data_IF_593910105547
#
_entry.id   IF_593910105547
#
_cell.length_a   1.000
_cell.length_b   1.000
_cell.length_c   1.000
_cell.angle_alpha   90.00
_cell.angle_beta   90.00
_cell.angle_gamma   90.00
#
_symmetry.space_group_name_H-M   'P 1'
#
loop_
_entity.id
_entity.type
_entity.pdbx_description
1 polymer ?
#
# COMPACT_ATOMS: atom_id res chain seq x y z
N UNK A 1 -5.61 -27.23 -11.25
CA UNK A 1 -4.47 -26.13 -11.57
C UNK A 1 -4.29 -25.53 -10.69
N UNK A 2 -3.90 -25.87 -9.75
CA UNK A 2 -3.28 -24.72 -8.53
C UNK A 2 -1.99 -24.60 -8.50
N UNK A 3 -1.00 -25.16 -9.18
CA UNK A 3 0.22 -25.32 -8.33
C UNK A 3 1.21 -24.12 -9.61
N UNK A 4 0.88 -23.27 -10.59
CA UNK A 4 1.95 -22.58 -11.23
C UNK A 4 1.94 -20.99 -10.69
N UNK A 5 0.38 -20.69 -10.55
CA UNK A 5 0.39 -19.55 -10.31
C UNK A 5 0.45 -18.83 -8.92
N UNK A 6 0.75 -19.88 -7.53
CA UNK A 6 1.38 -19.31 -6.59
C UNK A 6 3.10 -18.79 -6.51
N UNK A 7 3.70 -20.02 -7.30
CA UNK A 7 5.44 -20.18 -7.35
C UNK A 7 5.76 -18.67 -8.29
N UNK A 8 4.31 -18.36 -9.60
CA UNK A 8 5.02 -16.49 -9.90
C UNK A 8 4.66 -15.75 -9.14
N UNK A 9 3.70 -15.93 -8.32
CA UNK A 9 3.57 -14.86 -7.25
C UNK A 9 4.31 -14.50 -6.41
N UNK A 10 5.05 -15.02 -5.63
CA UNK A 10 6.06 -15.34 -4.54
C UNK A 10 7.03 -14.79 -5.26
N UNK A 11 7.76 -15.49 -6.65
CA UNK A 11 8.99 -14.44 -7.37
C UNK A 11 8.77 -13.03 -7.50
N UNK A 12 7.40 -12.43 -7.89
CA UNK A 12 7.29 -11.04 -7.67
C UNK A 12 7.11 -10.34 -6.42
N UNK A 13 6.92 -11.01 -5.42
CA UNK A 13 6.91 -10.53 -4.15
C UNK A 13 8.40 -10.32 -3.22
N UNK A 14 8.99 -11.53 -3.46
CA UNK A 14 10.54 -11.59 -3.21
C UNK A 14 11.31 -10.40 -3.74
N UNK A 15 11.13 -10.16 -5.77
CA UNK A 15 11.75 -8.87 -5.92
C UNK A 15 11.48 -7.18 -5.33
N UNK A 16 9.86 -7.18 -4.99
CA UNK A 16 9.38 -6.12 -4.71
C UNK A 16 10.19 -5.72 -3.42
N UNK A 17 10.28 -7.32 -2.16
CA UNK A 17 10.82 -7.05 -0.69
C UNK A 17 12.29 -6.69 -0.98
N UNK A 18 13.37 -7.22 -2.02
CA UNK A 18 14.52 -6.99 -2.97
C UNK A 18 14.94 -5.01 -2.68
N UNK A 19 13.37 -4.72 -3.39
CA UNK A 19 13.39 -2.94 -3.80
C UNK A 19 13.19 -2.56 -2.37
N UNK A 20 12.32 -3.15 -1.58
CA UNK A 20 12.00 -2.49 -0.31
C UNK A 20 13.42 -1.93 0.53
N UNK A 21 13.83 -3.12 0.88
CA UNK A 21 15.54 -3.58 1.08
C UNK A 21 16.42 -2.25 0.61
N UNK A 22 16.50 -2.40 -0.07
CA UNK A 22 17.66 -1.30 -1.03
C UNK A 22 17.40 0.29 -1.03
N UNK A 23 15.61 0.20 -0.80
CA UNK A 23 15.15 1.73 -0.95
C UNK A 23 15.85 1.96 0.50
N UNK A 24 15.21 1.14 1.40
CA UNK A 24 15.69 1.54 2.55
C UNK A 24 17.03 1.75 3.29
N UNK A 25 17.93 1.15 2.33
CA UNK A 25 19.56 1.16 2.46
C UNK A 25 19.96 2.63 1.98
N UNK A 26 19.29 3.06 1.15
CA UNK A 26 19.50 4.35 0.29
C UNK A 26 18.99 5.25 0.34
N UNK A 27 17.86 5.16 1.33
CA UNK A 27 16.53 6.87 1.54
C UNK A 27 17.58 7.80 2.03
N UNK A 28 18.20 7.70 3.06
CA UNK A 28 18.79 9.28 3.75
C UNK A 28 19.63 9.55 2.15
N UNK A 29 20.73 8.89 1.94
CA UNK A 29 21.80 8.97 0.97
C UNK A 29 20.95 9.76 -0.31
N UNK A 30 19.63 9.21 -0.76
CA UNK A 30 18.46 9.86 -2.11
C UNK A 30 18.31 10.90 -1.21
N UNK A 31 17.66 11.43 0.04
CA UNK A 31 17.00 12.59 0.57
C UNK A 31 17.83 13.75 0.70
N UNK A 32 19.18 13.84 0.71
CA UNK A 32 20.39 14.45 1.05
C UNK A 32 21.02 14.89 -0.25
N UNK A 33 21.31 14.00 -1.55
CA UNK A 33 21.59 14.29 -2.41
C UNK A 33 19.93 15.13 -3.48
N UNK A 34 19.19 15.08 -3.00
CA UNK A 34 17.78 15.84 -3.45
C UNK A 34 17.93 16.70 -2.71
N UNK A 35 18.31 17.46 -1.49
CA UNK A 35 18.09 18.59 -1.22
C UNK A 35 18.67 19.20 -1.57
N UNK A 36 20.10 19.30 -1.81
CA UNK A 36 21.45 19.64 -2.37
C UNK A 36 21.41 20.21 -3.60
N UNK A 37 20.71 18.99 -4.61
CA UNK A 37 20.09 19.52 -5.68
C UNK A 37 18.77 20.40 -5.68
N UNK A 38 18.23 20.85 -5.12
CA UNK A 38 16.82 21.54 -4.66
C UNK A 38 17.14 23.09 -3.98
N UNK A 39 18.51 23.34 -3.47
CA UNK A 39 19.06 24.03 -2.86
C UNK A 39 19.24 25.15 -4.13
N UNK A 40 18.68 26.69 -3.81
CA UNK A 40 19.24 27.56 -5.12
C UNK A 40 20.55 28.58 -4.60
N UNK A 41 20.71 28.92 -3.16
CA UNK A 41 22.03 29.20 -2.68
C UNK A 41 23.21 28.62 -2.80
N UNK A 42 23.50 27.29 -3.40
CA UNK A 42 24.17 26.10 -3.80
C UNK A 42 25.01 26.74 -5.20
N UNK A 43 26.42 26.73 -5.40
CA UNK A 43 27.29 26.65 -6.33
C UNK A 43 26.81 25.76 -7.58
N UNK A 44 26.52 26.10 -8.90
CA UNK A 44 25.79 25.77 -9.91
C UNK A 44 27.04 23.68 -9.52
N UNK A 45 27.89 23.50 -9.61
CA UNK A 45 28.75 23.08 -9.76
C UNK A 45 28.78 21.70 -9.12
N UNK A 46 28.29 22.14 -7.53
CA UNK A 46 28.23 21.69 -6.27
C UNK A 46 26.67 20.33 -6.66
N UNK A 47 25.60 21.77 -7.24
CA UNK A 47 24.47 20.98 -7.14
C UNK A 47 24.39 19.83 -8.31
N UNK A 48 25.36 20.23 -9.39
CA UNK A 48 25.83 19.11 -10.91
C UNK A 48 26.47 18.01 -10.44
N UNK A 49 27.74 18.22 -9.21
CA UNK A 49 28.27 16.70 -8.46
C UNK A 49 27.08 15.97 -7.78
N UNK A 50 26.43 17.18 -7.09
CA UNK A 50 25.29 15.60 -6.65
C UNK A 50 23.78 15.48 -7.40
N UNK A 51 23.57 15.90 -8.43
CA UNK A 51 23.10 15.60 -9.58
C UNK A 51 23.36 13.87 -10.31
N UNK A 52 24.72 14.14 -10.61
CA UNK A 52 25.69 12.99 -10.81
C UNK A 52 25.83 12.00 -10.29
N UNK A 53 25.86 12.24 -8.85
CA UNK A 53 25.79 11.25 -7.60
C UNK A 53 24.37 10.54 -7.13
N UNK A 54 23.44 11.05 -7.55
CA UNK A 54 22.05 10.61 -7.87
C UNK A 54 21.69 9.98 -8.80
N UNK A 55 22.22 10.21 -9.81
CA UNK A 55 21.96 9.16 -11.17
C UNK A 55 23.17 7.92 -10.90
N UNK A 56 24.17 7.96 -10.24
CA UNK A 56 24.60 7.09 -10.01
C UNK A 56 24.42 5.66 -9.55
N UNK A 57 22.93 6.61 -8.41
CA UNK A 57 22.72 5.45 -7.29
C UNK A 57 21.23 4.31 -7.89
N UNK A 58 21.94 3.16 -7.70
CA UNK A 58 20.97 2.19 -8.41
C UNK A 58 19.18 2.46 -8.67
N UNK A 59 18.80 2.24 -9.74
CA UNK A 59 17.50 2.81 -10.17
C UNK A 59 16.26 2.34 -9.36
N UNK A 60 16.69 0.48 -8.96
CA UNK A 60 15.60 -0.20 -7.53
C UNK A 60 15.38 0.43 -6.57
N UNK A 61 17.06 1.48 -6.06
CA UNK A 61 16.10 1.83 -4.48
C UNK A 61 16.03 2.84 -4.56
N UNK A 62 14.76 3.37 -5.59
CA UNK A 62 14.01 4.54 -5.72
C UNK A 62 12.79 3.93 -4.93
N UNK A 63 11.85 4.84 -3.86
CA UNK A 63 10.94 4.16 -3.16
C UNK A 63 9.90 4.63 -4.36
N UNK A 64 10.05 5.16 -5.43
CA UNK A 64 8.71 5.57 -6.47
C UNK A 64 8.76 3.79 -7.14
N UNK A 65 9.34 2.89 -7.17
CA UNK A 65 9.37 1.68 -7.72
C UNK A 65 8.83 0.78 -6.74
N UNK A 66 8.68 0.79 -5.47
CA UNK A 66 8.03 -0.06 -4.88
C UNK A 66 6.43 0.07 -4.91
N UNK A 67 6.38 -1.41 -5.32
CA UNK A 67 4.69 -1.78 -5.04
C UNK A 67 3.84 -2.30 -3.60
N UNK A 68 2.75 -1.79 -3.55
CA UNK A 68 2.38 -2.54 -2.39
C UNK A 68 1.72 -3.65 -3.44
N UNK A 69 1.88 -4.85 -2.48
CA UNK A 69 1.46 -6.40 -3.24
C UNK A 69 0.84 -6.74 -2.06
N UNK A 70 -0.16 -7.63 -2.28
CA UNK A 70 -1.25 -8.88 -1.42
C UNK A 70 0.25 -9.81 -0.62
N UNK A 71 -0.10 -9.60 0.42
CA UNK A 71 0.64 -11.01 0.84
C UNK A 71 0.58 -12.10 0.81
N UNK A 72 -1.01 -12.85 0.67
CA UNK A 72 -1.10 -14.32 0.45
C UNK A 72 -1.05 -14.43 -1.34
N UNK A 73 -0.88 -13.49 -2.28
CA UNK A 73 -1.45 -13.70 -3.61
C UNK A 73 -0.57 -13.43 -4.69
N UNK A 74 0.06 -12.42 -4.00
CA UNK A 74 1.21 -11.39 -4.73
C UNK A 74 1.00 -10.35 -5.50
N UNK A 75 -0.80 -10.48 -5.83
CA UNK A 75 -1.71 -9.60 -6.57
C UNK A 75 -0.85 -8.03 -6.29
N UNK A 76 -0.48 -7.14 -7.31
CA UNK A 76 -0.33 -6.00 -7.23
C UNK A 76 -1.21 -4.68 -7.03
N UNK A 77 -2.45 -5.21 -7.65
CA UNK A 77 -3.85 -4.00 -7.75
C UNK A 77 -4.71 -4.25 -6.75
N UNK A 78 -5.37 -2.80 -6.13
CA UNK A 78 -6.82 -3.08 -5.24
C UNK A 78 -6.17 -4.18 -3.95
N UNK A 79 -5.03 -3.86 -3.78
CA UNK A 79 -4.39 -4.13 -2.29
C UNK A 79 -4.87 -2.85 -0.82
N UNK A 80 -5.38 -3.16 -0.21
CA UNK A 80 -6.09 -2.45 0.85
C UNK A 80 -4.50 -2.65 1.84
N UNK A 81 -4.38 -0.96 2.01
CA UNK A 81 -3.17 -1.16 2.80
C UNK A 81 -2.82 -1.14 4.22
N UNK A 82 -4.01 -1.06 5.30
CA UNK A 82 -3.70 -1.85 6.45
C UNK A 82 -4.06 -3.19 6.81
N UNK A 83 -4.81 -3.40 6.20
CA UNK A 83 -4.69 -5.57 6.25
C UNK A 83 -3.08 -6.07 5.44
N UNK A 84 -3.04 -5.15 3.78
CA UNK A 84 -2.08 -6.00 3.11
C UNK A 84 -2.40 -6.70 2.29
N UNK A 85 -3.54 -7.03 2.00
CA UNK A 85 -4.51 -8.44 1.16
C UNK A 85 -4.92 -7.56 -0.04
N UNK A 86 -5.23 -8.73 -0.95
CA UNK A 86 -6.17 -8.13 -2.47
C UNK A 86 -7.09 -8.48 -1.81
N UNK A 87 -8.28 -7.48 -2.52
CA UNK A 87 -9.64 -7.43 -2.30
C UNK A 87 -10.37 -8.69 -2.21
N UNK A 88 -9.70 -10.06 -3.24
CA UNK A 88 -10.30 -10.97 -3.11
C UNK A 88 -10.11 -11.66 -1.79
N UNK A 89 -8.84 -11.88 -1.75
CA UNK A 89 -8.85 -12.45 -0.59
C UNK A 89 -9.40 -11.72 0.64
N UNK A 90 -9.68 -10.47 0.75
CA UNK A 90 -10.24 -10.15 1.66
C UNK A 90 -11.63 -10.37 1.55
N UNK A 91 -12.38 -9.97 0.72
CA UNK A 91 -13.65 -10.44 0.45
C UNK A 91 -13.80 -12.13 1.23
N UNK A 92 -13.12 -13.29 0.49
CA UNK A 92 -13.10 -14.65 1.08
C UNK A 92 -12.72 -14.71 2.80
N UNK A 93 -12.22 -13.92 3.88
CA UNK A 93 -11.54 -13.59 4.43
C UNK A 93 -12.66 -13.02 5.36
N UNK A 94 -13.61 -11.77 4.65
CA UNK A 94 -14.74 -11.28 5.69
C UNK A 94 -15.55 -12.31 5.50
N UNK A 95 -16.00 -12.85 4.77
CA UNK A 95 -17.40 -13.86 4.78
C UNK A 95 -16.99 -15.08 5.69
N UNK A 96 -15.75 -15.61 5.98
CA UNK A 96 -15.18 -16.18 6.91
C UNK A 96 -15.36 -16.26 8.48
N UNK A 97 -15.47 -15.10 8.53
CA UNK A 97 -15.46 -14.23 10.48
C UNK A 97 -14.18 -14.17 10.76
N UNK A 98 -12.83 -14.45 10.47
CA UNK A 98 -11.33 -14.49 10.79
C UNK A 98 -10.81 -12.72 11.13
N UNK A 99 -11.94 -11.72 9.93
CA UNK A 99 -11.22 -10.64 10.29
C UNK A 99 -12.00 -9.70 11.49
N UNK A 100 -11.54 -9.87 12.48
CA UNK A 100 -12.40 -8.86 13.46
C UNK A 100 -12.87 -7.16 13.30
N UNK A 101 -13.75 -7.33 13.91
CA UNK A 101 -14.67 -6.09 13.48
C UNK A 101 -14.94 -5.56 11.97
N UNK A 102 -15.18 -6.58 11.08
CA UNK A 102 -16.08 -6.77 9.69
C UNK A 102 -16.95 -7.07 9.40
N UNK A 103 -18.39 -6.40 9.29
CA UNK A 103 -19.94 -7.48 8.90
C UNK A 103 -19.75 -6.81 7.73
N UNK A 104 -20.64 -7.40 7.25
CA UNK A 104 -21.61 -7.09 5.83
C UNK A 104 -22.51 -5.63 6.28
N UNK A 105 -22.25 -4.29 5.60
CA UNK A 105 -23.19 -3.16 5.91
C UNK A 105 -24.29 -3.68 5.60
N UNK A 106 -25.50 -3.39 5.61
CA UNK A 106 -26.72 -3.31 5.59
C UNK A 106 -27.08 -1.95 5.67
N UNK A 107 -27.92 -1.15 4.71
CA UNK A 107 -28.48 0.18 4.68
C UNK A 107 -29.45 -0.33 5.89
N UNK A 108 -30.62 -1.16 6.05
CA UNK A 108 -31.48 -1.35 6.73
C UNK A 108 -31.22 -1.60 8.34
N UNK A 109 -29.96 -1.83 8.42
CA UNK A 109 -29.28 -1.90 9.64
C UNK A 109 -28.57 -1.10 10.18
N UNK A 110 -28.37 -0.03 9.40
CA UNK A 110 -27.33 1.75 9.82
C UNK A 110 -28.80 2.52 10.26
N UNK A 111 -29.99 2.04 9.53
CA UNK A 111 -30.97 3.30 9.87
C UNK A 111 -31.31 3.33 11.71
N UNK A 112 -31.33 1.70 11.94
CA UNK A 112 -31.55 1.43 13.69
C UNK A 112 -30.60 2.02 14.20
N UNK A 113 -29.63 2.27 13.82
CA UNK A 113 -28.44 2.67 14.62
C UNK A 113 -28.45 4.66 15.14
N UNK A 114 -29.11 5.31 14.40
CA UNK A 114 -29.05 6.41 13.97
C UNK A 114 -30.12 6.77 13.80
N UNK A 115 -31.36 6.36 13.98
CA UNK A 115 -32.83 7.23 14.14
C UNK A 115 -32.90 7.50 15.46
N UNK A 116 -33.49 8.38 16.03
CA UNK A 116 -33.76 8.63 17.30
C UNK A 116 -34.90 7.90 17.41
N UNK A 117 -34.90 7.48 18.81
CA UNK A 117 -35.96 6.73 19.19
C UNK A 117 -37.18 6.52 19.00
N UNK A 118 -37.80 7.69 19.12
CA UNK A 118 -39.05 8.81 19.03
C UNK A 118 -39.43 8.41 17.88
N UNK A 119 -39.00 8.33 16.69
CA UNK A 119 -39.93 7.68 15.38
C UNK A 119 -39.78 6.32 14.83
N UNK A 120 -39.64 5.32 15.57
CA UNK A 120 -40.01 3.72 15.95
C UNK A 120 -41.36 2.91 16.05
N UNK A 121 -42.22 4.25 16.18
CA UNK A 121 -43.56 3.19 15.74
C UNK A 121 -44.23 3.93 14.88
N UNK A 122 -44.63 2.73 13.94
CA UNK A 122 -46.03 3.29 12.92
C UNK A 122 -47.38 3.49 13.58
N UNK A 123 -48.08 4.59 12.71
CA UNK A 123 -49.23 5.08 13.51
C UNK A 123 -50.05 3.82 13.48
N UNK A 124 -50.77 3.63 14.65
CA UNK A 124 -51.41 2.30 15.00
C UNK A 124 -52.72 2.72 14.04
N UNK A 125 -53.08 2.46 12.77
CA UNK A 125 -54.05 2.28 12.46
C UNK A 125 -55.91 1.38 12.98
#
# INVERSE_FOLDING_TARGET
MRGKLSKMSEKRNIRDHKRRLLAAKYELRRKLYKAFCKDPDLPSDMRDKHRYKLSKLPRNSSFARVRNRCIFTGRPRSVYEFFRISRIVFRGLASRGPLMGIKKSSWKSFQMIWTPRDEREPPIA
#
